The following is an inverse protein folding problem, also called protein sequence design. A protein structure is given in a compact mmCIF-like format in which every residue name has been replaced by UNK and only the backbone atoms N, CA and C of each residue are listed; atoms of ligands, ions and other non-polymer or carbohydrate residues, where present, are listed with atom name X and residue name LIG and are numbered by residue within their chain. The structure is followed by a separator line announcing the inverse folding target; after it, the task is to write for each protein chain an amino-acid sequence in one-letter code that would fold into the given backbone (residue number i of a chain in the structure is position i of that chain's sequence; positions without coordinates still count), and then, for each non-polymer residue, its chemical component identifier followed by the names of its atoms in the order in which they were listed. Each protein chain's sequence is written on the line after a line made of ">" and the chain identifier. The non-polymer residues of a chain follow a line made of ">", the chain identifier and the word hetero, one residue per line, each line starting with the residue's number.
data_IF_952926168274
#
_entry.id   IF_952926168274
#
_cell.length_a   1.000
_cell.length_b   1.000
_cell.length_c   1.000
_cell.angle_alpha   90.00
_cell.angle_beta   90.00
_cell.angle_gamma   90.00
#
_symmetry.space_group_name_H-M   'P 1'
#
loop_
_entity.id
_entity.type
_entity.pdbx_description
1 polymer ?
#
# COMPACT_ATOMS: atom_id res chain seq x y z
N UNK A 1 -3.16 -7.92 4.91
CA UNK A 1 -2.98 -7.27 3.48
C UNK A 1 -2.23 -5.69 3.61
N UNK A 2 -2.71 -5.02 4.06
CA UNK A 2 -1.92 -3.69 3.89
C UNK A 2 -0.67 -3.61 3.98
N UNK A 3 -0.11 -4.53 4.99
CA UNK A 3 1.65 -4.24 4.88
C UNK A 3 2.09 -5.10 3.58
N UNK A 4 1.46 -6.18 3.15
CA UNK A 4 1.83 -6.63 1.97
C UNK A 4 1.55 -5.87 0.13
N UNK A 5 0.51 -4.93 0.68
CA UNK A 5 -0.01 -4.13 -0.75
C UNK A 5 0.68 -2.88 -0.37
N UNK A 6 1.54 -2.31 0.35
CA UNK A 6 2.30 -0.97 0.81
C UNK A 6 3.91 -1.43 0.54
N UNK A 7 4.07 -2.82 0.66
CA UNK A 7 5.46 -2.96 1.08
C UNK A 7 6.23 -2.93 2.35
N UNK A 8 5.59 -1.87 2.90
CA UNK A 8 6.13 -2.10 4.53
C UNK A 8 5.52 -3.17 5.17
N UNK A 9 6.39 -3.44 6.45
CA UNK A 9 6.44 -4.42 7.67
C UNK A 9 4.84 -4.28 8.45
N UNK A 10 4.43 -5.13 8.96
CA UNK A 10 3.83 -4.61 10.11
C UNK A 10 4.47 -4.26 11.29
N UNK A 11 5.63 -4.17 11.55
CA UNK A 11 6.07 -3.40 12.66
C UNK A 11 6.24 -1.53 12.20
N UNK A 12 6.51 -1.61 10.71
CA UNK A 12 6.17 -0.43 10.40
C UNK A 12 4.93 0.28 10.35
N UNK A 13 4.24 -0.64 9.86
CA UNK A 13 2.51 0.08 10.07
C UNK A 13 2.47 0.21 11.57
N UNK A 14 2.75 -0.88 12.80
CA UNK A 14 2.80 -0.25 13.96
C UNK A 14 3.40 0.88 14.36
N UNK A 15 4.63 0.90 13.88
CA UNK A 15 5.19 2.25 14.42
C UNK A 15 4.83 3.79 13.71
N UNK A 16 4.31 3.80 12.52
CA UNK A 16 3.96 4.42 11.43
C UNK A 16 2.33 5.25 12.17
N UNK A 17 1.79 4.53 12.69
CA UNK A 17 0.57 4.73 13.68
C UNK A 17 0.95 5.07 14.87
N UNK A 18 2.36 5.25 15.21
CA UNK A 18 2.80 5.96 16.70
C UNK A 18 2.89 7.40 16.64
N UNK A 19 2.38 8.34 17.15
CA UNK A 19 2.65 9.47 17.93
C UNK A 19 4.19 9.24 18.62
N UNK A 20 5.01 10.90 18.33
CA UNK A 20 6.32 10.43 18.91
C UNK A 20 6.70 11.98 18.99
N UNK A 21 5.82 12.88 19.49
CA UNK A 21 6.21 13.61 19.40
C UNK A 21 5.55 15.36 18.44
N UNK A 22 5.36 14.20 17.45
CA UNK A 22 5.37 15.82 15.61
C UNK A 22 4.09 14.92 15.30
N UNK A 23 2.90 14.22 16.00
CA UNK A 23 2.01 13.09 15.34
C UNK A 23 2.68 11.86 14.52
N UNK A 24 1.70 10.70 14.13
CA UNK A 24 1.73 10.15 13.52
C UNK A 24 2.43 10.23 12.21
N UNK A 25 2.50 9.40 11.65
CA UNK A 25 3.66 9.24 9.77
C UNK A 25 2.08 8.81 8.97
N UNK A 26 1.24 8.60 9.92
CA UNK A 26 -0.21 7.75 9.31
C UNK A 26 -0.82 7.40 9.93
N UNK A 27 -1.92 8.28 10.60
CA UNK A 27 -3.30 7.88 10.47
C UNK A 27 -4.11 7.40 10.17
N UNK A 28 -4.61 6.41 10.38
CA UNK A 28 -5.82 5.10 9.28
C UNK A 28 -6.83 5.82 9.31
N UNK A 29 -7.60 6.26 8.38
CA UNK A 29 -9.05 6.71 7.98
C UNK A 29 -10.33 6.20 8.36
N UNK A 30 -9.82 4.70 8.64
CA UNK A 30 -10.67 3.74 9.35
C UNK A 30 -10.75 3.59 10.88
N UNK A 31 -11.73 3.69 11.82
CA UNK A 31 -11.67 4.07 13.31
C UNK A 31 -11.65 2.79 13.79
N UNK A 32 -11.01 1.64 12.89
CA UNK A 32 -11.26 0.41 13.39
C UNK A 32 -9.94 -0.26 14.39
N UNK A 33 -10.25 -1.30 15.61
CA UNK A 33 -9.57 -2.27 16.29
C UNK A 33 -10.09 -3.88 16.16
N UNK A 34 -8.66 -4.45 15.54
CA UNK A 34 -7.80 -3.97 15.02
C UNK A 34 -7.45 -2.96 14.18
N UNK A 35 -6.77 -2.25 13.63
CA UNK A 35 -6.52 -0.71 13.05
C UNK A 35 -6.41 -1.43 11.24
N UNK A 36 -8.02 -1.05 10.43
CA UNK A 36 -7.78 -1.30 9.37
C UNK A 36 -7.34 -0.13 8.54
N UNK A 37 -6.96 0.11 7.45
CA UNK A 37 -6.76 0.78 6.22
C UNK A 37 -7.27 0.84 5.08
N UNK A 38 -7.48 2.18 4.53
CA UNK A 38 -8.66 2.52 3.18
C UNK A 38 -7.42 2.22 1.85
N UNK A 39 -8.21 2.12 1.10
CA UNK A 39 -7.44 2.73 -0.42
C UNK A 39 -6.49 3.35 -0.20
N UNK A 40 -7.12 4.85 0.20
CA UNK A 40 -5.66 6.12 0.31
C UNK A 40 -4.72 5.68 1.49
N UNK A 41 -5.51 5.10 2.11
CA UNK A 41 -4.07 4.66 3.40
C UNK A 41 -2.90 3.85 2.75
N UNK A 42 -3.41 2.66 1.91
CA UNK A 42 -2.77 1.99 1.23
C UNK A 42 -1.79 2.40 0.67
N UNK A 43 -2.24 3.66 -0.54
CA UNK A 43 -1.16 4.91 -1.25
C UNK A 43 0.04 5.03 -0.66
N UNK A 44 -0.70 5.91 0.85
CA UNK A 44 0.03 6.76 1.51
C UNK A 44 1.43 6.21 2.14
N UNK A 45 0.71 4.95 2.71
CA UNK A 45 1.48 3.32 3.23
C UNK A 45 3.26 3.23 2.02
N UNK A 46 2.49 3.09 0.57
CA UNK A 46 3.86 2.70 -0.22
C UNK A 46 4.09 4.09 -0.82
N UNK A 47 3.70 5.06 -0.70
CA UNK A 47 4.54 6.18 -1.30
C UNK A 47 5.82 6.24 0.05
N UNK A 48 5.34 6.13 1.26
CA UNK A 48 6.60 6.08 2.44
C UNK A 48 7.45 4.51 2.20
N UNK A 49 7.06 3.38 1.74
CA UNK A 49 7.48 2.59 1.43
C UNK A 49 8.33 3.20 0.35
N UNK A 50 8.22 3.42 -0.59
CA UNK A 50 9.14 4.25 -1.95
C UNK A 50 10.28 5.16 -1.63
N UNK A 51 9.83 6.34 -0.62
CA UNK A 51 10.54 7.24 -0.36
C UNK A 51 11.94 6.38 0.77
N UNK A 52 11.64 5.56 1.42
CA UNK A 52 11.51 4.84 2.35
C UNK A 52 13.33 4.03 2.30
N UNK A 53 13.67 3.80 0.69
CA UNK A 53 14.46 2.90 -0.06
C UNK A 53 15.91 4.11 0.21
N UNK A 54 15.80 5.46 -0.03
CA UNK A 54 16.79 7.19 -0.42
C UNK A 54 16.40 7.71 0.91
N UNK A 55 15.53 7.57 1.92
CA UNK A 55 15.50 8.87 2.85
C UNK A 55 15.36 7.80 4.16
N UNK A 56 15.97 8.46 5.05
CA UNK A 56 15.24 8.22 6.69
C UNK A 56 14.11 8.23 7.38
N UNK A 57 13.83 7.53 8.23
CA UNK A 57 12.33 8.10 8.56
C UNK A 57 11.78 9.25 9.22
N UNK A 58 13.08 10.01 9.76
CA UNK A 58 13.27 11.70 10.21
C UNK A 58 13.06 12.15 9.30
N UNK A 59 13.39 12.35 8.01
CA UNK A 59 13.03 13.11 6.61
C UNK A 59 11.64 13.01 6.84
N UNK A 60 10.94 11.31 6.25
CA UNK A 60 9.63 11.60 6.24
C UNK A 60 9.13 12.68 7.32
N UNK A 61 9.22 11.78 8.39
CA UNK A 61 8.42 12.87 9.40
C UNK A 61 8.81 14.82 9.31
N UNK A 62 9.54 14.65 9.19
CA UNK A 62 10.30 16.20 8.72
C UNK A 62 9.24 16.99 8.25
N UNK A 63 9.31 16.13 6.60
CA UNK A 63 8.89 16.40 5.34
C UNK A 63 7.39 16.81 5.49
N UNK A 64 6.48 15.52 6.63
CA UNK A 64 5.27 15.73 6.81
C UNK A 64 4.81 17.03 8.21
N UNK A 65 5.76 17.10 8.51
CA UNK A 65 5.48 18.32 9.66
C UNK A 65 5.63 19.65 9.28
N UNK A 66 6.15 20.30 7.97
CA UNK A 66 6.40 20.90 6.68
C UNK A 66 5.35 21.14 6.31
N UNK A 67 4.94 19.86 5.44
CA UNK A 67 3.23 20.12 4.63
C UNK A 67 2.37 20.56 5.72
N UNK A 68 1.77 20.10 6.94
CA UNK A 68 0.99 20.60 8.11
C UNK A 68 1.20 21.81 8.24
N UNK A 69 2.65 22.53 8.14
CA UNK A 69 2.93 24.05 8.41
C UNK A 69 2.66 24.98 7.12
N UNK A 70 2.59 24.31 6.30
CA UNK A 70 2.17 25.32 5.06
C UNK A 70 0.78 25.32 4.46
N UNK A 71 -0.07 24.47 5.20
CA UNK A 71 -1.48 24.12 5.08
C UNK A 71 -2.25 22.94 4.19
N UNK A 72 -1.41 22.31 3.65
CA UNK A 72 -1.51 21.17 3.48
C UNK A 72 -1.74 20.18 4.25
N UNK A 73 -3.42 19.98 4.48
CA UNK A 73 -4.00 19.16 5.62
C UNK A 73 -4.98 18.17 4.83
N UNK A 74 -4.83 17.90 3.54
CA UNK A 74 -5.52 17.05 2.44
C UNK A 74 -4.80 15.73 3.07
N UNK A 75 -5.74 14.60 2.77
CA UNK A 75 -5.06 13.05 3.33
C UNK A 75 -3.85 12.79 2.07
N UNK A 76 -2.54 12.25 2.54
CA UNK A 76 -0.97 12.38 2.20
C UNK A 76 -1.21 11.38 0.32
N UNK A 77 -2.57 10.85 0.63
CA UNK A 77 -2.32 10.09 -1.14
C UNK A 77 -2.99 11.34 -2.40
N UNK A 78 -3.06 12.43 -1.91
CA UNK A 78 -3.28 13.37 -3.09
C UNK A 78 -1.93 13.76 -3.41
N UNK A 79 -1.07 14.40 -2.62
CA UNK A 79 0.34 14.46 -2.81
C UNK A 79 1.31 13.73 -3.29
N UNK A 80 2.00 14.44 -4.15
CA UNK A 80 2.86 13.65 -5.17
C UNK A 80 4.37 14.07 -4.64
N UNK A 81 4.97 13.21 -4.00
CA UNK A 81 6.09 13.31 -2.57
C UNK A 81 7.09 12.23 -3.58
N UNK A 82 8.54 13.30 -3.51
CA UNK A 82 9.28 12.30 -4.57
C UNK A 82 10.71 12.34 -3.97
N UNK A 83 11.70 11.90 -4.04
CA UNK A 83 13.25 11.67 -3.69
C UNK A 83 13.87 12.57 -4.56
N UNK A 84 14.48 13.46 -4.00
CA UNK A 84 15.72 14.34 -4.51
C UNK A 84 17.44 14.44 -3.99
N UNK A 85 18.23 13.25 -4.28
CA UNK A 85 19.10 12.97 -3.54
C UNK A 85 18.72 12.23 -2.56
N UNK A 86 18.74 13.34 -1.29
CA UNK A 86 18.75 12.79 0.17
C UNK A 86 17.44 14.01 0.86
N UNK A 87 16.76 14.32 0.05
CA UNK A 87 15.68 15.59 0.51
C UNK A 87 14.66 15.25 -0.10
N UNK A 88 13.15 15.32 0.44
CA UNK A 88 11.66 14.84 -0.42
C UNK A 88 11.42 16.70 -0.99
N UNK A 89 10.60 16.05 -1.53
CA UNK A 89 9.67 17.18 -2.67
C UNK A 89 8.47 17.30 -2.82
N UNK A 90 7.86 18.07 -2.85
CA UNK A 90 6.21 17.86 -3.24
C UNK A 90 6.36 18.60 -4.01
N UNK A 91 5.40 17.57 -5.45
CA UNK A 91 4.78 18.37 -6.48
C UNK A 91 3.73 18.94 -6.51
N UNK A 92 3.77 20.41 -7.36
CA UNK A 92 2.50 20.88 -7.48
C UNK A 92 1.97 20.47 -8.77
N UNK A 93 0.40 20.91 -9.14
CA UNK A 93 -0.13 20.59 -10.18
C UNK A 93 0.63 21.44 -11.38
N UNK A 94 0.79 22.15 -11.41
CA UNK A 94 1.33 23.63 -12.26
C UNK A 94 2.75 22.79 -12.46
N UNK A 95 3.44 22.23 -12.49
CA UNK A 95 4.99 21.55 -12.41
C UNK A 95 6.24 22.57 -11.77
N UNK A 96 5.77 23.06 -10.67
CA UNK A 96 6.15 23.89 -9.54
C UNK A 96 6.36 22.37 -8.47
N UNK A 97 7.70 22.53 -8.14
CA UNK A 97 7.81 21.28 -7.21
C UNK A 97 8.68 21.95 -5.45
N UNK A 98 8.32 21.46 -4.70
CA UNK A 98 8.73 22.44 -3.08
C UNK A 98 9.34 21.91 -2.36
N UNK A 99 10.59 21.53 -2.20
CA UNK A 99 10.73 20.72 -1.40
C UNK A 99 10.85 21.29 0.01
N UNK A 100 10.42 19.95 1.00
CA UNK A 100 9.90 19.97 2.32
C UNK A 100 11.25 19.64 3.23
N UNK A 101 12.31 19.67 2.91
CA UNK A 101 13.27 19.25 4.02
C UNK A 101 14.52 20.32 3.46
N UNK A 102 15.21 20.30 2.13
CA UNK A 102 16.33 21.59 2.09
C UNK A 102 15.93 23.05 1.28
N UNK A 103 15.88 22.60 0.18
CA UNK A 103 15.37 24.08 -0.75
C UNK A 103 14.71 23.85 -1.66
N UNK A 104 13.50 24.97 -1.45
CA UNK A 104 12.30 24.45 -2.92
C UNK A 104 12.64 24.96 -3.99
N UNK A 105 12.82 24.16 -5.09
CA UNK A 105 12.52 24.23 -6.41
C UNK A 105 13.24 23.27 -7.11
N UNK A 106 12.49 22.37 -7.90
CA UNK A 106 12.72 21.69 -9.03
C UNK A 106 13.50 20.46 -9.15
N UNK A 107 13.24 19.32 -9.10
CA UNK A 107 11.86 18.28 -9.69
C UNK A 107 11.80 17.05 -9.43
N UNK A 108 11.72 15.64 -9.95
CA UNK A 108 10.60 14.55 -9.92
C UNK A 108 11.54 13.36 -10.30
N UNK A 109 11.27 12.20 -9.33
CA UNK A 109 10.27 11.12 -8.97
C UNK A 109 10.44 10.28 -8.12
N UNK A 110 9.55 9.82 -7.21
CA UNK A 110 8.23 8.97 -7.39
C UNK A 110 6.64 9.96 -7.86
N UNK A 111 6.29 9.26 -9.18
CA UNK A 111 4.51 10.08 -9.65
C UNK A 111 4.19 8.82 -9.27
N UNK A 112 2.81 9.37 -8.74
CA UNK A 112 1.75 8.29 -8.85
C UNK A 112 1.81 6.82 -9.46
N UNK A 113 2.15 6.87 -11.16
CA UNK A 113 2.55 6.27 -11.49
C UNK A 113 2.98 4.51 -10.82
N UNK A 114 4.80 5.51 -10.54
CA UNK A 114 5.88 4.86 -9.62
C UNK A 114 5.50 4.06 -8.12
N UNK A 115 4.43 4.54 -7.53
CA UNK A 115 4.08 4.14 -6.27
C UNK A 115 2.61 3.32 -6.77
N UNK A 116 2.05 2.97 -7.76
CA UNK A 116 1.13 1.62 -8.80
C UNK A 116 2.34 0.88 -8.83
N UNK A 117 3.30 1.03 -9.82
CA UNK A 117 3.79 0.00 -10.21
C UNK A 117 4.53 -0.86 -9.17
N UNK A 118 4.94 -2.56 -10.01
CA UNK A 118 5.73 -3.37 -8.43
C UNK A 118 6.94 -3.04 -8.30
N UNK A 119 7.46 -3.59 -7.13
CA UNK A 119 8.96 -2.54 -6.38
C UNK A 119 9.39 -3.43 -5.36
N UNK A 120 10.31 -2.90 -5.28
CA UNK A 120 11.24 -4.12 -4.68
C UNK A 120 11.61 -2.79 -3.00
N UNK A 121 10.79 -2.59 -2.19
CA UNK A 121 11.60 -2.07 -0.86
C UNK A 121 12.68 -2.77 -0.14
N UNK A 122 13.13 -3.60 0.30
CA UNK A 122 14.10 -4.97 0.60
C UNK A 122 14.62 -5.62 0.07
N UNK A 123 15.68 -6.12 -0.21
CA UNK A 123 16.13 -7.44 -0.86
C UNK A 123 15.61 -8.47 -0.30
N UNK A 124 15.39 -9.69 -1.56
CA UNK A 124 14.29 -10.67 -0.87
C UNK A 124 12.95 -10.48 -0.95
N UNK A 125 12.18 -8.83 -1.38
CA UNK A 125 10.74 -8.74 -1.17
C UNK A 125 10.24 -8.17 -2.49
N UNK A 126 9.73 -8.38 -3.14
CA UNK A 126 8.59 -7.94 -4.46
C UNK A 126 7.44 -7.75 -3.93
N UNK A 127 6.96 -6.41 -4.44
CA UNK A 127 5.49 -5.67 -4.41
C UNK A 127 4.88 -5.51 -5.22
N UNK A 128 4.06 -5.90 -5.68
CA UNK A 128 3.07 -6.60 -7.10
C UNK A 128 2.43 -5.14 -7.13
N UNK A 129 2.19 -5.19 -8.49
CA UNK A 129 1.34 -3.77 -9.38
C UNK A 129 0.11 -3.50 -8.46
N UNK A 130 -0.38 -2.39 -7.52
CA UNK A 130 -1.25 -2.01 -6.60
C UNK A 130 -2.77 -2.54 -7.11
N UNK A 131 -3.14 -1.99 -8.43
CA UNK A 131 -4.50 -2.17 -9.11
C UNK A 131 -4.44 -3.97 -9.72
N UNK A 132 -3.28 -4.27 -10.02
CA UNK A 132 -3.73 -5.72 -10.57
C UNK A 132 -2.80 -6.76 -9.49
N UNK A 133 -2.60 -7.24 -8.35
CA UNK A 133 -1.59 -7.83 -7.68
C UNK A 133 -1.01 -9.69 -8.48
N UNK A 134 -2.27 -9.90 -9.09
CA UNK A 134 -2.17 -10.93 -9.82
C UNK A 134 -2.96 -11.04 -11.02
N UNK A 135 -2.53 -12.06 -12.01
CA UNK A 135 -3.30 -11.87 -13.18
C UNK A 135 -4.94 -11.90 -13.49
N UNK A 136 -5.27 -12.24 -12.19
CA UNK A 136 -7.31 -12.47 -11.78
C UNK A 136 -7.15 -12.01 -10.65
N UNK A 137 -6.80 -10.85 -9.74
CA UNK A 137 -6.79 -10.36 -8.77
C UNK A 137 -6.44 -8.78 -9.16
N UNK A 138 -7.73 -8.03 -8.64
CA UNK A 138 -7.63 -7.03 -9.32
C UNK A 138 -8.05 -5.80 -7.79
N UNK A 139 -8.01 -4.30 -7.71
CA UNK A 139 -7.72 -3.92 -6.87
C UNK A 139 -8.33 -2.71 -7.35
N UNK A 140 -9.42 -2.09 -6.52
CA UNK A 140 -10.52 -0.79 -6.95
C UNK A 140 -11.10 -0.19 -5.83
N UNK A 141 -10.69 1.03 -5.44
CA UNK A 141 -11.15 1.92 -5.11
C UNK A 141 -12.77 1.82 -4.70
N UNK A 142 -13.72 1.82 -5.82
CA UNK A 142 -14.87 1.67 -6.02
C UNK A 142 -15.64 0.31 -6.18
N UNK A 143 -14.46 -0.88 -5.64
CA UNK A 143 -15.36 -2.48 -5.40
C UNK A 143 -14.82 -2.65 -4.23
N UNK A 144 -15.48 -2.79 -3.31
CA UNK A 144 -15.77 -3.39 -2.18
C UNK A 144 -14.35 -2.65 -0.80
N UNK A 145 -14.79 -1.00 -1.76
CA UNK A 145 -13.43 0.02 -0.67
C UNK A 145 -11.77 -0.16 -0.74
N UNK A 146 -11.29 -0.85 -2.08
CA UNK A 146 -10.47 -1.51 -2.36
C UNK A 146 -9.73 -2.63 -1.52
N UNK A 147 -10.93 -3.74 -1.24
CA UNK A 147 -10.57 -5.48 -0.91
C UNK A 147 -9.87 -5.51 -2.29
N UNK A 148 -8.64 -6.32 -2.47
CA UNK A 148 -8.82 -7.45 -3.29
C UNK A 148 -9.68 -8.38 -3.97
N UNK A 149 -10.36 -8.54 -5.28
CA UNK A 149 -11.82 -8.99 -5.66
C UNK A 149 -10.92 -9.98 -6.86
N UNK A 150 -11.47 -11.22 -6.69
CA UNK A 150 -11.47 -11.79 -8.76
C UNK A 150 -11.87 -10.37 -9.35
N UNK A 151 -10.95 -10.67 -10.59
CA UNK A 151 -11.39 -10.00 -11.59
C UNK A 151 -12.71 -9.94 -11.97
N UNK A 152 -12.98 -8.70 -12.50
CA UNK A 152 -14.64 -8.84 -13.00
C UNK A 152 -15.86 -9.23 -12.32
N UNK A 153 -15.71 -9.33 -10.74
CA UNK A 153 -16.74 -9.71 -9.74
C UNK A 153 -16.47 -8.86 -8.37
N UNK A 154 -17.26 -8.83 -7.73
CA UNK A 154 -16.94 -8.53 -6.50
C UNK A 154 -16.48 -9.75 -5.20
N UNK A 155 -16.19 -10.88 -5.55
CA UNK A 155 -16.02 -11.71 -4.87
C UNK A 155 -14.59 -11.48 -4.43
N UNK A 156 -14.18 -11.44 -3.18
CA UNK A 156 -12.67 -11.45 -2.27
C UNK A 156 -12.21 -12.21 -2.54
N UNK A 157 -10.53 -11.90 -2.60
CA UNK A 157 -9.75 -13.42 -2.73
C UNK A 157 -9.51 -13.95 -1.46
N UNK A 158 -9.79 -13.81 -0.24
CA UNK A 158 -9.37 -14.26 0.53
C UNK A 158 -10.69 -15.31 0.92
N UNK A 159 -11.91 -14.67 0.77
CA UNK A 159 -12.88 -15.95 0.59
C UNK A 159 -12.84 -17.09 -0.03
N UNK A 160 -11.82 -16.90 -1.37
CA UNK A 160 -12.08 -18.08 -2.61
C UNK A 160 -10.82 -18.57 -1.78
N UNK A 161 -10.21 -18.36 -1.51
CA UNK A 161 -8.42 -18.58 -0.33
C UNK A 161 -9.32 -19.99 0.49
N UNK A 162 -9.46 -19.37 1.34
CA UNK A 162 -10.44 -19.97 2.48
C UNK A 162 -11.06 -21.43 2.35
N UNK A 163 -11.91 -21.40 0.92
CA UNK A 163 -12.30 -22.85 0.63
C UNK A 163 -11.40 -23.31 -0.47
N UNK A 164 -10.59 -23.21 -0.54
CA UNK A 164 -9.08 -24.32 -1.23
C UNK A 164 -8.67 -24.29 0.11
N UNK A 165 -8.36 -23.92 1.45
CA UNK A 165 -7.47 -24.51 2.63
C UNK A 165 -8.52 -25.28 3.15
N UNK A 166 -9.51 -24.82 3.15
CA UNK A 166 -10.79 -26.01 3.66
C UNK A 166 -10.83 -27.41 2.92
N UNK A 167 -10.08 -27.14 1.54
CA UNK A 167 -9.88 -28.33 0.66
C UNK A 167 -10.86 -28.93 -0.75
N UNK A 168 -11.66 -27.41 -1.01
CA UNK A 168 -12.23 -27.26 -2.24
C UNK A 168 -11.20 -27.13 -3.60
N UNK A 169 -11.21 -28.07 -4.31
CA UNK A 169 -10.40 -27.82 -5.57
C UNK A 169 -10.81 -26.76 -6.03
N UNK A 170 -9.71 -26.03 -7.25
CA UNK A 170 -10.15 -24.88 -7.51
C UNK A 170 -10.99 -25.02 -8.70
N UNK A 171 -11.26 -26.07 -9.08
CA UNK A 171 -12.33 -26.98 -10.50
C UNK A 171 -13.62 -26.51 -9.88
N UNK A 172 -13.77 -26.43 -8.47
CA UNK A 172 -15.17 -26.38 -7.97
C UNK A 172 -15.69 -25.25 -7.15
N UNK A 173 -14.22 -23.97 -7.06
CA UNK A 173 -14.98 -23.21 -6.73
C UNK A 173 -15.90 -22.36 -7.79
N UNK A 174 -16.13 -22.61 -8.68
CA UNK A 174 -17.51 -22.28 -9.58
C UNK A 174 -18.97 -22.42 -9.05
N UNK A 175 -18.90 -23.72 -8.15
CA UNK A 175 -19.97 -24.47 -7.69
C UNK A 175 -20.43 -23.20 -7.04
N UNK A 176 -19.39 -22.69 -6.21
CA UNK A 176 -20.09 -21.60 -5.41
C UNK A 176 -20.01 -19.97 -5.78
N UNK A 177 -19.10 -20.01 -6.30
CA UNK A 177 -19.28 -18.53 -7.11
C UNK A 177 -18.49 -18.68 -8.88
N UNK A 178 -19.92 -18.85 -9.14
CA UNK A 178 -20.03 -18.84 -10.82
C UNK A 178 -19.19 -18.19 -11.58
N UNK A 179 -18.63 -16.75 -11.27
CA UNK A 179 -17.83 -15.80 -12.19
C UNK A 179 -16.11 -16.27 -11.83
N UNK A 180 -16.05 -17.13 -11.00
CA UNK A 180 -14.53 -17.30 -10.37
C UNK A 180 -13.77 -18.68 -10.72
N UNK A 181 -13.13 -18.43 -12.19
CA UNK A 181 -12.70 -19.59 -12.75
C UNK A 181 -11.29 -20.52 -12.04
N UNK A 182 -11.28 -21.93 -12.29
CA UNK A 182 -9.98 -22.30 -11.74
C UNK A 182 -8.55 -21.82 -11.14
N UNK A 183 -8.08 -21.23 -12.59
CA UNK A 183 -7.28 -20.14 -12.76
C UNK A 183 -7.54 -18.47 -11.72
N UNK A 184 -8.31 -18.16 -11.88
CA UNK A 184 -8.41 -17.53 -10.69
C UNK A 184 -8.69 -17.69 -9.35
N UNK A 185 -9.01 -18.90 -8.89
CA UNK A 185 -8.83 -19.59 -8.04
C UNK A 185 -7.76 -19.54 -6.96
N UNK A 186 -7.01 -20.33 -8.15
CA UNK A 186 -4.84 -20.63 -7.69
C UNK A 186 -4.69 -19.59 -7.84
N UNK A 187 -4.95 -18.01 -8.31
CA UNK A 187 -4.31 -17.21 -8.80
C UNK A 187 -4.49 -16.45 -6.92
N UNK A 188 -5.98 -16.44 -6.64
CA UNK A 188 -6.71 -16.08 -5.06
C UNK A 188 -5.48 -16.75 -3.95
N UNK A 189 -5.53 -17.69 -4.39
CA UNK A 189 -4.80 -18.54 -3.20
C UNK A 189 -3.29 -18.59 -3.07
N UNK A 190 -2.92 -18.00 -4.25
CA UNK A 190 -1.51 -17.85 -4.64
C UNK A 190 -1.40 -16.60 -3.78
N UNK A 191 -2.02 -15.89 -4.12
CA UNK A 191 -1.75 -13.67 -3.59
C UNK A 191 -2.46 -13.77 -1.92
N UNK A 192 -2.80 -15.07 -1.27
CA UNK A 192 -3.22 -15.02 0.39
C UNK A 192 -1.68 -15.33 0.85
N UNK A 193 -1.45 -16.56 0.68
CA UNK A 193 0.03 -17.28 0.65
C UNK A 193 0.79 -16.15 0.80
N UNK A 194 1.07 -14.89 -0.38
CA UNK A 194 1.70 -13.80 -0.51
C UNK A 194 1.40 -12.71 0.59
N UNK A 195 0.16 -12.97 0.73
CA UNK A 195 -0.40 -12.01 1.75
C UNK A 195 -0.12 -11.98 3.47
N UNK A 196 0.19 -12.92 3.62
CA UNK A 196 0.21 -14.46 4.87
C UNK A 196 2.10 -14.17 4.89
N UNK A 197 2.81 -14.21 4.07
CA UNK A 197 4.33 -14.16 4.43
C UNK A 197 4.38 -12.90 4.98
N UNK A 198 3.96 -11.33 5.36
CA UNK A 198 3.79 -10.60 5.66
C UNK A 198 3.17 -10.47 7.35
N UNK A 199 2.37 -11.69 7.26
CA UNK A 199 1.36 -11.59 9.29
C UNK A 199 2.84 -12.63 10.07
N UNK A 200 3.16 -13.56 9.12
CA UNK A 200 3.43 -14.55 9.70
C UNK A 200 4.95 -14.21 10.16
N UNK A 201 6.01 -13.55 9.21
CA UNK A 201 7.16 -12.81 9.76
C UNK A 201 7.17 -11.40 11.07
N UNK A 202 5.95 -11.24 11.63
CA UNK A 202 5.81 -10.24 12.84
C UNK A 202 5.40 -11.78 13.85
N UNK A 203 5.56 -13.26 13.93
CA UNK A 203 5.50 -13.62 14.97
C UNK A 203 6.92 -14.68 14.99
N UNK A 204 7.95 -14.00 15.16
CA UNK A 204 9.34 -14.62 14.86
C UNK A 204 10.20 -13.65 15.47
N UNK A 205 9.51 -12.24 16.21
CA UNK A 205 10.54 -11.41 16.54
C UNK A 205 9.69 -10.62 18.12
#
# INVERSE_FOLDING_TARGET
>A
MAAALSGATVGQLRTWRQDRGNGPILQPELAARPALYSFRDVLALRAFAHLRQDVSLQKIRIALATLKKIGEVEHLSSYSLVTEGDSIVLVGHDDHGTDLVKRPGQRVIATMADILQEFAPRAGVVVPHLLQPKQHVTVDPETQGGQPVITGTRTPFDTVAELIEDGIPPEKIADYYPGVTADAARDAASFALYVDSYSTGARSA
#
